data_IF_873863353217
#
_entry.id   IF_873863353217
#
_cell.length_a   1.000
_cell.length_b   1.000
_cell.length_c   1.000
_cell.angle_alpha   90.00
_cell.angle_beta   90.00
_cell.angle_gamma   90.00
#
_symmetry.space_group_name_H-M   'P 1'
#
loop_
_entity.id
_entity.type
_entity.pdbx_description
1 polymer ?
#
# COMPACT_ATOMS: atom_id res chain seq x y z
N UNK A 1 -2.39 -7.74 -17.27
CA UNK A 1 -0.36 -6.97 -17.11
C UNK A 1 -0.10 -7.34 -18.38
N UNK A 2 0.04 -5.81 -19.14
CA UNK A 2 0.92 -5.46 -20.10
C UNK A 2 2.11 -4.77 -19.77
N UNK A 3 3.00 -5.31 -18.72
CA UNK A 3 4.23 -5.70 -18.60
C UNK A 3 3.88 -6.94 -17.49
N UNK A 4 4.48 -8.08 -17.43
CA UNK A 4 5.07 -8.70 -16.29
C UNK A 4 6.78 -8.70 -16.92
N UNK A 5 7.44 -8.85 -15.41
CA UNK A 5 8.56 -8.18 -15.68
C UNK A 5 9.72 -9.24 -16.44
N UNK A 6 9.99 -8.40 -17.06
CA UNK A 6 11.49 -8.94 -18.06
C UNK A 6 12.51 -7.68 -17.62
N UNK A 7 13.24 -7.73 -16.73
CA UNK A 7 14.70 -6.38 -16.07
C UNK A 7 15.62 -6.96 -16.54
N UNK A 8 16.20 -6.88 -18.01
CA UNK A 8 16.94 -6.86 -19.18
C UNK A 8 18.31 -5.97 -19.05
N UNK A 9 17.83 -4.55 -18.98
CA UNK A 9 18.06 -2.78 -19.24
C UNK A 9 19.19 -2.93 -17.93
N UNK A 10 18.91 -3.84 -16.79
CA UNK A 10 19.75 -3.64 -15.40
C UNK A 10 21.17 -4.11 -15.90
N UNK A 11 21.79 -4.38 -16.53
CA UNK A 11 23.10 -4.67 -17.00
C UNK A 11 24.05 -3.77 -16.37
N UNK A 12 23.72 -2.44 -15.85
CA UNK A 12 24.22 -1.60 -15.63
C UNK A 12 25.14 -1.87 -13.80
N UNK A 13 23.59 -2.84 -13.36
CA UNK A 13 23.85 -3.00 -12.27
C UNK A 13 24.28 -4.65 -11.70
N UNK A 14 24.21 -5.28 -12.52
CA UNK A 14 24.62 -6.31 -12.47
C UNK A 14 24.16 -7.87 -11.78
N UNK A 15 23.16 -7.64 -11.68
CA UNK A 15 21.94 -8.98 -11.08
C UNK A 15 20.64 -9.20 -12.76
N UNK A 16 20.59 -10.55 -12.90
CA UNK A 16 19.81 -10.58 -13.93
C UNK A 16 18.48 -11.39 -13.24
N UNK A 17 17.57 -11.23 -13.19
CA UNK A 17 16.10 -11.03 -12.70
C UNK A 17 14.99 -11.58 -13.46
N UNK A 18 14.78 -13.09 -13.40
CA UNK A 18 13.56 -13.20 -14.00
C UNK A 18 12.60 -13.13 -13.02
N UNK A 19 11.24 -12.61 -13.50
CA UNK A 19 10.46 -12.98 -12.70
C UNK A 19 8.86 -13.59 -13.23
N UNK A 20 8.52 -14.81 -12.72
CA UNK A 20 7.85 -15.65 -13.24
C UNK A 20 6.46 -15.90 -12.17
N UNK A 21 5.53 -15.66 -13.10
CA UNK A 21 4.17 -15.84 -11.68
C UNK A 21 3.65 -17.58 -11.96
N UNK A 22 3.33 -18.05 -10.92
CA UNK A 22 2.88 -19.34 -10.94
C UNK A 22 1.84 -19.50 -9.83
N UNK A 23 0.98 -20.71 -9.60
CA UNK A 23 0.01 -20.75 -9.06
C UNK A 23 1.05 -21.72 -8.12
N UNK A 24 1.55 -22.81 -8.44
CA UNK A 24 2.38 -23.76 -7.92
C UNK A 24 3.87 -23.50 -7.49
N UNK A 25 4.25 -23.76 -6.63
CA UNK A 25 5.93 -23.88 -6.95
C UNK A 25 6.04 -25.61 -6.07
N UNK A 26 6.90 -26.41 -6.53
CA UNK A 26 7.11 -27.66 -6.22
C UNK A 26 7.86 -27.57 -4.91
N UNK A 27 7.73 -28.21 -3.42
CA UNK A 27 8.65 -27.94 -2.48
C UNK A 27 9.75 -29.67 -2.20
N UNK A 28 11.27 -29.58 -2.36
CA UNK A 28 11.84 -30.44 -1.87
C UNK A 28 12.85 -30.45 -1.22
N UNK A 29 13.61 -31.02 -0.71
CA UNK A 29 15.10 -31.20 -0.57
C UNK A 29 16.20 -30.89 -1.52
N UNK A 30 16.45 -29.74 -1.26
CA UNK A 30 17.72 -29.14 -1.76
C UNK A 30 19.05 -30.16 -2.65
N UNK A 31 19.32 -31.06 -3.07
CA UNK A 31 20.57 -31.82 -3.48
C UNK A 31 21.69 -31.65 -2.70
N UNK A 32 22.12 -30.07 -2.78
CA UNK A 32 23.51 -29.40 -2.43
C UNK A 32 23.42 -29.36 -0.77
N UNK A 33 22.30 -28.49 -0.25
CA UNK A 33 22.46 -27.81 0.97
C UNK A 33 21.81 -29.08 1.92
N UNK A 34 20.97 -29.29 1.32
CA UNK A 34 19.86 -30.54 2.27
C UNK A 34 18.42 -29.54 2.61
N UNK A 35 18.82 -28.37 2.13
CA UNK A 35 17.42 -27.70 2.91
C UNK A 35 16.24 -27.85 2.20
N UNK A 36 15.10 -27.26 3.14
CA UNK A 36 13.61 -27.51 2.17
C UNK A 36 13.91 -26.17 1.17
N UNK A 37 13.34 -26.58 0.07
CA UNK A 37 13.13 -25.26 -1.05
C UNK A 37 12.25 -25.62 -1.92
N UNK A 38 12.23 -24.28 -2.77
CA UNK A 38 10.85 -24.03 -3.79
C UNK A 38 11.37 -24.14 -4.96
N UNK A 39 10.79 -25.47 -5.88
CA UNK A 39 11.31 -24.82 -7.93
C UNK A 39 10.38 -24.62 -8.22
N UNK A 40 10.08 -23.92 -9.54
CA UNK A 40 9.50 -23.62 -10.81
C UNK A 40 9.41 -23.94 -11.75
N UNK A 41 8.18 -25.05 -11.97
CA UNK A 41 7.91 -26.30 -12.95
C UNK A 41 7.61 -25.68 -14.24
N UNK A 42 6.56 -24.30 -13.87
CA UNK A 42 6.19 -23.51 -15.06
C UNK A 42 5.56 -22.37 -14.79
N UNK A 43 5.21 -21.33 -15.40
CA UNK A 43 4.70 -19.86 -14.95
C UNK A 43 4.87 -18.92 -16.50
N UNK A 44 3.86 -18.10 -16.08
CA UNK A 44 3.77 -16.84 -16.86
C UNK A 44 4.93 -16.19 -17.07
N UNK A 45 5.50 -15.69 -17.73
CA UNK A 45 6.77 -14.81 -17.80
C UNK A 45 6.71 -14.51 -19.59
N UNK A 46 7.65 -12.97 -18.93
CA UNK A 46 8.31 -12.53 -20.20
C UNK A 46 9.63 -12.86 -21.52
N UNK A 47 9.44 -13.35 -22.37
CA UNK A 47 10.54 -13.26 -22.90
C UNK A 47 10.96 -12.07 -24.57
N UNK A 48 12.04 -11.84 -24.19
CA UNK A 48 12.09 -10.90 -25.43
C UNK A 48 12.30 -11.89 -26.61
N UNK A 49 12.06 -11.45 -27.91
CA UNK A 49 11.75 -11.93 -29.38
C UNK A 49 12.88 -12.66 -29.51
N UNK A 50 14.23 -12.55 -29.23
CA UNK A 50 14.98 -13.21 -28.93
C UNK A 50 15.25 -14.74 -28.51
N UNK A 51 15.10 -14.60 -26.81
CA UNK A 51 14.65 -15.84 -25.88
C UNK A 51 13.51 -16.48 -26.50
N UNK A 52 12.18 -15.78 -26.70
CA UNK A 52 11.02 -16.83 -27.00
C UNK A 52 11.51 -17.51 -28.47
N UNK A 53 11.89 -16.65 -30.00
CA UNK A 53 12.68 -17.88 -30.75
C UNK A 53 13.82 -18.78 -30.62
N UNK A 54 14.70 -18.42 -29.91
CA UNK A 54 15.68 -19.53 -28.87
C UNK A 54 15.26 -20.72 -28.04
N UNK A 55 14.02 -20.23 -27.46
CA UNK A 55 13.29 -21.25 -26.71
C UNK A 55 11.89 -22.11 -27.64
N UNK A 56 12.57 -21.79 -28.78
CA UNK A 56 11.39 -22.90 -29.84
C UNK A 56 10.06 -22.13 -30.09
N UNK A 57 9.90 -21.04 -29.48
CA UNK A 57 8.57 -19.98 -30.00
C UNK A 57 7.96 -19.92 -31.00
N UNK A 58 7.38 -20.57 -31.88
CA UNK A 58 6.71 -20.23 -32.74
C UNK A 58 5.28 -19.81 -33.12
N UNK A 59 4.86 -18.94 -33.68
CA UNK A 59 3.75 -18.28 -33.57
C UNK A 59 2.33 -19.21 -34.10
N UNK A 60 2.06 -19.70 -33.28
CA UNK A 60 1.27 -20.63 -33.93
C UNK A 60 -0.33 -20.23 -33.38
N UNK A 61 -0.42 -19.16 -31.92
CA UNK A 61 -1.00 -18.45 -31.68
C UNK A 61 -1.93 -17.66 -32.94
N UNK A 62 -1.05 -17.21 -33.87
CA UNK A 62 -1.88 -16.63 -35.02
C UNK A 62 -2.65 -17.31 -36.08
N UNK A 63 -2.67 -18.90 -35.71
CA UNK A 63 -3.79 -19.54 -36.47
C UNK A 63 -4.84 -19.61 -35.46
N UNK A 64 -4.72 -19.43 -34.21
CA UNK A 64 -6.35 -19.09 -33.59
C UNK A 64 -7.08 -17.48 -34.01
N UNK A 65 -5.87 -16.87 -33.83
CA UNK A 65 -6.31 -15.33 -33.66
C UNK A 65 -7.34 -15.67 -35.07
N UNK A 66 -8.79 -15.10 -35.41
CA UNK A 66 -9.43 -14.96 -36.35
C UNK A 66 -9.66 -13.28 -37.00
N UNK A 67 -9.53 -12.60 -35.98
CA UNK A 67 -9.72 -11.07 -36.35
C UNK A 67 -7.66 -10.48 -37.32
N UNK A 68 -7.89 -10.44 -38.64
CA UNK A 68 -7.03 -9.95 -38.96
C UNK A 68 -5.71 -8.99 -38.62
N UNK A 69 -6.74 -8.00 -38.02
CA UNK A 69 -5.49 -6.57 -37.79
C UNK A 69 -5.43 -7.60 -36.32
N UNK A 70 -6.16 -8.16 -35.32
CA UNK A 70 -5.55 -8.12 -34.02
C UNK A 70 -4.38 -9.33 -34.38
N UNK A 71 -4.62 -10.12 -35.38
CA UNK A 71 -3.44 -11.31 -36.32
C UNK A 71 -2.30 -10.42 -35.96
N UNK A 72 -1.99 -9.55 -37.36
CA UNK A 72 -1.17 -8.32 -37.40
C UNK A 72 -0.06 -7.65 -36.70
N UNK A 73 -1.22 -6.92 -35.25
CA UNK A 73 -0.66 -6.64 -34.36
C UNK A 73 0.03 -7.70 -33.13
N UNK A 74 -0.52 -9.01 -33.65
CA UNK A 74 0.59 -10.18 -32.68
C UNK A 74 1.45 -10.63 -32.97
N UNK A 75 1.45 -10.17 -34.63
CA UNK A 75 2.12 -10.95 -35.40
C UNK A 75 3.92 -11.04 -35.12
N UNK A 76 4.22 -9.69 -34.79
CA UNK A 76 5.42 -9.08 -34.33
C UNK A 76 5.11 -9.31 -32.85
N UNK A 77 6.61 -9.07 -31.96
CA UNK A 77 6.84 -9.41 -30.61
C UNK A 77 7.72 -7.49 -30.57
N UNK A 78 7.01 -6.99 -29.59
CA UNK A 78 7.61 -5.64 -29.35
C UNK A 78 8.79 -5.82 -28.62
N UNK A 79 9.09 -4.43 -28.64
CA UNK A 79 10.55 -4.17 -27.84
C UNK A 79 10.25 -4.63 -26.31
N UNK A 80 9.10 -5.19 -25.53
CA UNK A 80 8.64 -5.47 -24.67
C UNK A 80 8.80 -7.07 -24.28
N UNK A 81 9.02 -7.72 -25.03
CA UNK A 81 9.26 -9.29 -25.37
C UNK A 81 7.70 -9.42 -25.68
N UNK A 82 7.38 -10.93 -24.76
CA UNK A 82 5.57 -11.56 -25.44
C UNK A 82 5.66 -12.03 -23.58
N UNK A 83 4.87 -12.25 -23.29
CA UNK A 83 4.12 -12.53 -22.25
C UNK A 83 3.79 -14.23 -23.14
N UNK A 84 4.37 -14.80 -22.43
CA UNK A 84 4.15 -16.35 -22.61
C UNK A 84 3.83 -17.83 -21.34
N UNK A 85 3.25 -18.98 -21.45
CA UNK A 85 3.35 -19.77 -20.53
C UNK A 85 4.47 -20.80 -20.93
N UNK A 86 5.40 -20.54 -19.74
CA UNK A 86 6.55 -21.80 -20.01
C UNK A 86 6.42 -23.21 -19.31
N UNK A 87 6.92 -23.76 -19.82
CA UNK A 87 7.56 -25.27 -18.75
C UNK A 87 8.85 -25.50 -18.67
N UNK A 88 9.25 -25.54 -17.62
CA UNK A 88 10.88 -25.67 -17.64
C UNK A 88 11.13 -27.21 -17.86
N UNK A 89 12.15 -27.64 -18.67
CA UNK A 89 12.82 -29.00 -18.90
C UNK A 89 13.50 -29.22 -16.69
N UNK A 90 14.02 -28.09 -16.67
CA UNK A 90 14.46 -28.59 -15.18
C UNK A 90 14.05 -27.34 -14.30
N UNK A 91 13.12 -27.91 -13.53
CA UNK A 91 12.52 -26.70 -12.02
C UNK A 91 13.70 -25.55 -12.28
N UNK A 92 12.99 -24.47 -12.05
CA UNK A 92 13.97 -23.58 -11.78
C UNK A 92 13.74 -22.84 -10.03
N UNK A 93 15.07 -22.87 -9.19
CA UNK A 93 14.81 -22.79 -7.59
C UNK A 93 14.11 -21.37 -7.65
N UNK A 94 13.34 -21.23 -6.76
CA UNK A 94 13.00 -19.94 -6.38
C UNK A 94 13.38 -19.12 -5.27
N UNK A 95 14.36 -17.86 -5.05
CA UNK A 95 15.13 -17.40 -4.92
C UNK A 95 14.94 -16.25 -4.00
N UNK A 96 13.23 -15.68 -4.44
CA UNK A 96 12.84 -14.64 -3.36
C UNK A 96 11.06 -14.96 -3.81
N UNK A 97 10.03 -14.91 -3.15
CA UNK A 97 8.73 -15.30 -3.35
C UNK A 97 8.06 -13.86 -3.16
N UNK A 98 7.30 -13.33 -4.00
CA UNK A 98 5.61 -12.58 -3.09
C UNK A 98 4.95 -13.51 -3.45
N UNK A 99 4.40 -14.09 -2.24
CA UNK A 99 3.09 -14.48 -2.00
C UNK A 99 1.82 -13.89 -1.96
N UNK A 100 0.86 -14.39 -2.99
CA UNK A 100 -0.08 -13.71 -2.62
C UNK A 100 -0.81 -14.10 -0.87
N UNK A 101 -1.28 -12.70 -0.85
CA UNK A 101 -2.09 -12.67 0.69
C UNK A 101 -2.89 -14.00 1.03
N UNK A 102 -3.52 -14.22 0.32
CA UNK A 102 -4.69 -15.71 0.33
C UNK A 102 -4.27 -17.35 0.12
N UNK A 103 -2.62 -17.04 -0.24
CA UNK A 103 -2.20 -18.15 -0.22
C UNK A 103 -1.87 -19.47 0.77
N UNK A 104 -2.47 -20.25 0.52
CA UNK A 104 -2.65 -21.43 2.23
C UNK A 104 -0.58 -21.40 2.46
N UNK A 105 0.39 -21.46 1.52
CA UNK A 105 1.51 -21.61 2.44
C UNK A 105 2.18 -20.45 2.60
N UNK A 106 1.25 -19.37 2.48
CA UNK A 106 1.65 -18.08 3.02
C UNK A 106 0.87 -17.86 4.01
N UNK A 107 -0.33 -18.72 4.66
CA UNK A 107 -1.38 -18.26 5.20
C UNK A 107 -0.67 -19.09 6.36
N UNK A 108 -0.04 -20.71 6.38
CA UNK A 108 0.50 -21.15 7.26
C UNK A 108 1.97 -21.47 7.42
N UNK A 109 1.97 -20.29 7.07
CA UNK A 109 3.93 -19.61 7.14
C UNK A 109 4.61 -21.12 6.71
N UNK A 110 4.96 -21.77 6.13
CA UNK A 110 5.24 -22.50 4.96
C UNK A 110 6.39 -22.47 4.37
N UNK A 111 6.40 -21.04 3.64
CA UNK A 111 7.32 -20.76 3.12
C UNK A 111 8.29 -19.97 3.87
N UNK A 112 8.25 -19.65 5.47
CA UNK A 112 9.07 -18.90 6.13
C UNK A 112 9.36 -19.93 7.32
N UNK A 113 9.05 -20.74 7.54
CA UNK A 113 9.45 -22.03 8.07
C UNK A 113 10.59 -22.71 6.93
N UNK A 114 10.95 -22.56 5.97
CA UNK A 114 11.87 -23.11 4.79
C UNK A 114 12.90 -22.18 5.29
N UNK A 115 12.16 -20.73 5.20
CA UNK A 115 13.18 -19.69 5.05
C UNK A 115 13.44 -19.20 3.75
N UNK A 116 12.74 -19.19 3.30
CA UNK A 116 12.68 -18.66 1.72
C UNK A 116 12.44 -16.97 1.91
N UNK A 117 13.52 -16.09 1.46
CA UNK A 117 13.14 -14.44 1.26
C UNK A 117 11.72 -14.11 0.34
N UNK A 118 11.19 -13.14 1.63
CA UNK A 118 9.47 -13.04 1.20
C UNK A 118 9.43 -11.82 1.24
N UNK A 119 9.02 -10.80 -0.27
CA UNK A 119 8.65 -9.73 0.31
C UNK A 119 8.42 -8.92 1.00
N UNK A 120 7.12 -9.84 1.50
CA UNK A 120 6.18 -9.41 2.90
C UNK A 120 5.89 -11.34 3.48
N UNK A 121 6.06 -10.76 4.62
CA UNK A 121 5.69 -11.80 5.62
C UNK A 121 4.57 -11.78 6.30
N UNK A 122 3.70 -13.04 6.89
CA UNK A 122 3.17 -12.73 7.44
C UNK A 122 2.50 -12.04 8.42
N UNK A 123 3.69 -11.65 9.56
CA UNK A 123 3.58 -11.16 10.80
C UNK A 123 3.46 -9.32 10.07
N UNK A 124 4.62 -8.77 8.88
CA UNK A 124 3.95 -7.52 8.28
C UNK A 124 3.04 -7.46 7.83
N UNK A 125 2.55 -8.76 6.97
CA UNK A 125 0.92 -8.27 6.56
C UNK A 125 0.03 -7.88 7.52
N UNK A 126 -0.16 -8.80 8.29
CA UNK A 126 -1.54 -8.72 9.31
C UNK A 126 -1.03 -7.56 10.32
N UNK A 127 0.04 -6.89 10.73
CA UNK A 127 0.49 -5.97 11.09
C UNK A 127 -0.36 -4.61 10.78
N UNK A 128 0.45 -4.76 9.24
CA UNK A 128 -0.02 -3.56 7.81
C UNK A 128 -1.88 -3.50 7.95
N UNK A 129 -2.48 -4.50 7.77
CA UNK A 129 -3.73 -5.02 7.91
C UNK A 129 -4.43 -4.39 8.75
N UNK A 130 -4.16 -4.33 9.97
CA UNK A 130 -5.05 -3.36 11.77
C UNK A 130 -4.74 -2.67 11.78
N UNK A 131 -5.82 -1.37 11.28
CA UNK A 131 -5.77 0.27 11.47
C UNK A 131 -5.52 0.08 13.19
N UNK A 132 -6.40 -0.60 13.81
CA UNK A 132 -6.36 -0.72 15.49
C UNK A 132 -4.82 -0.78 15.69
N UNK A 133 -3.78 -1.01 15.58
CA UNK A 133 -2.36 -1.22 15.77
C UNK A 133 -2.00 -0.08 15.71
N UNK A 134 -1.91 1.26 14.89
CA UNK A 134 -1.42 1.97 14.26
C UNK A 134 -0.78 3.10 15.60
N UNK A 135 -1.69 3.20 16.42
CA UNK A 135 -1.67 4.52 17.36
C UNK A 135 -0.52 3.58 18.61
N UNK A 136 -0.70 1.93 18.36
CA UNK A 136 0.38 1.45 19.42
C UNK A 136 1.37 1.23 19.05
N UNK A 137 1.75 1.29 17.67
CA UNK A 137 2.90 0.90 17.26
C UNK A 137 3.88 2.34 17.36
N UNK A 138 3.08 3.23 16.45
CA UNK A 138 3.68 4.34 17.11
C UNK A 138 3.93 5.09 18.44
N UNK A 139 2.96 5.20 19.31
CA UNK A 139 3.40 5.21 20.51
C UNK A 139 4.59 4.43 20.90
N UNK A 140 4.55 3.03 20.38
CA UNK A 140 6.24 2.23 21.15
C UNK A 140 7.12 2.98 20.58
N UNK A 141 7.03 3.04 19.19
CA UNK A 141 8.05 3.50 18.34
C UNK A 141 8.64 5.04 19.34
N UNK A 142 8.06 5.82 19.35
CA UNK A 142 7.88 7.88 19.98
C UNK A 142 8.52 7.45 21.34
N UNK A 143 8.54 5.94 21.89
CA UNK A 143 9.32 6.17 23.23
C UNK A 143 10.76 5.49 23.08
N UNK A 144 11.14 5.41 21.99
CA UNK A 144 12.38 4.72 21.48
C UNK A 144 13.00 5.34 20.71
N UNK A 145 12.60 6.96 19.97
CA UNK A 145 13.55 7.86 18.89
C UNK A 145 13.63 8.75 20.27
N UNK A 146 14.29 9.63 19.96
CA UNK A 146 14.37 11.27 20.44
C UNK A 146 13.37 12.38 19.39
N UNK A 147 13.16 13.24 20.13
CA UNK A 147 12.15 14.27 19.99
C UNK A 147 11.77 14.62 18.24
N UNK A 148 13.20 14.63 18.06
CA UNK A 148 13.08 15.23 16.53
C UNK A 148 12.56 14.11 15.24
N UNK A 149 12.72 12.80 15.57
CA UNK A 149 12.47 11.56 15.43
C UNK A 149 10.68 11.25 15.37
N UNK A 150 10.41 11.30 16.50
CA UNK A 150 9.21 11.10 16.56
C UNK A 150 7.83 11.39 15.23
N UNK A 151 6.99 10.61 15.13
CA UNK A 151 5.93 10.50 14.35
C UNK A 151 5.13 11.13 15.22
N UNK A 152 5.15 11.98 14.02
CA UNK A 152 3.10 12.75 14.49
C UNK A 152 2.04 11.86 14.18
N UNK A 153 1.13 11.90 15.04
CA UNK A 153 0.33 10.83 14.35
C UNK A 153 -1.32 11.77 14.58
N UNK A 154 -2.45 11.51 14.73
CA UNK A 154 -3.78 11.92 13.90
C UNK A 154 -4.24 11.11 15.58
N UNK A 155 -4.75 12.18 15.61
CA UNK A 155 -6.15 11.54 17.10
C UNK A 155 -6.88 10.17 16.66
N UNK A 156 -7.36 9.59 17.30
CA UNK A 156 -7.63 7.95 17.54
C UNK A 156 -8.25 7.09 18.25
N UNK A 157 -9.45 6.63 18.37
CA UNK A 157 -9.87 5.48 19.13
C UNK A 157 -10.67 4.41 18.63
N UNK A 158 -10.08 3.30 19.32
CA UNK A 158 -10.47 2.15 18.68
C UNK A 158 -11.75 1.39 19.57
N UNK A 159 -12.74 1.17 18.85
CA UNK A 159 -13.70 0.32 19.67
C UNK A 159 -13.41 -1.27 19.23
N UNK A 160 -12.98 -1.99 20.28
CA UNK A 160 -13.06 -3.66 20.22
C UNK A 160 -14.11 -4.18 20.17
N UNK A 161 -14.60 -5.08 19.01
CA UNK A 161 -15.85 -5.80 19.41
C UNK A 161 -15.76 -6.66 20.35
N UNK A 162 -14.67 -7.50 20.32
CA UNK A 162 -14.33 -8.32 21.60
C UNK A 162 -14.49 -7.96 22.94
N UNK A 163 -14.18 -6.09 23.02
CA UNK A 163 -14.60 -5.81 24.02
C UNK A 163 -16.37 -5.68 24.45
N UNK A 164 -16.94 -5.69 23.47
CA UNK A 164 -18.67 -5.39 23.36
C UNK A 164 -19.35 -6.53 23.61
N UNK A 165 -18.86 -7.49 22.66
CA UNK A 165 -19.62 -8.64 22.78
C UNK A 165 -20.52 -9.29 23.70
N UNK A 166 -20.09 -9.01 25.23
CA UNK A 166 -20.89 -9.40 26.05
C UNK A 166 -22.19 -8.55 26.71
N UNK A 167 -22.34 -7.56 25.96
CA UNK A 167 -23.19 -6.72 26.57
C UNK A 167 -24.37 -6.90 25.38
N UNK A 168 -25.43 -6.08 26.14
CA UNK A 168 -26.74 -6.05 25.25
C UNK A 168 -26.85 -5.16 24.15
N UNK A 169 -27.95 -5.19 23.38
CA UNK A 169 -27.62 -4.42 21.85
C UNK A 169 -27.80 -2.57 22.94
N UNK A 170 -28.75 -2.65 23.67
CA UNK A 170 -28.58 -0.94 24.50
C UNK A 170 -26.80 -0.47 25.45
N UNK A 171 -26.66 -1.78 25.87
CA UNK A 171 -25.41 -1.80 26.49
C UNK A 171 -24.50 -1.31 25.43
N UNK A 172 -24.10 -2.03 24.41
CA UNK A 172 -23.05 -1.77 23.29
C UNK A 172 -23.16 0.06 22.48
N UNK A 173 -24.38 0.14 22.12
CA UNK A 173 -25.23 1.71 21.79
C UNK A 173 -24.70 2.63 22.70
N UNK A 174 -24.95 2.28 24.31
CA UNK A 174 -24.63 3.42 25.21
C UNK A 174 -22.91 3.89 25.32
N UNK A 175 -22.39 2.72 25.11
CA UNK A 175 -20.66 2.50 24.98
C UNK A 175 -20.29 3.61 23.52
N UNK A 176 -21.23 2.90 22.43
CA UNK A 176 -20.77 3.62 21.53
C UNK A 176 -20.85 5.32 21.37
N UNK A 177 -22.23 5.90 21.60
CA UNK A 177 -23.03 6.58 21.78
C UNK A 177 -21.54 7.73 22.34
N UNK A 178 -21.28 7.37 23.82
CA UNK A 178 -20.63 7.57 24.74
C UNK A 178 -19.20 8.08 24.23
N UNK A 179 -18.96 7.55 23.22
CA UNK A 179 -17.29 7.58 22.93
C UNK A 179 -17.29 8.35 21.96
N UNK A 180 -18.28 8.20 21.17
CA UNK A 180 -18.47 9.31 20.21
C UNK A 180 -18.63 10.72 20.05
N UNK A 181 -19.51 11.12 21.41
CA UNK A 181 -20.00 12.59 22.14
C UNK A 181 -18.60 12.85 22.72
N UNK A 182 -17.92 11.76 23.49
CA UNK A 182 -16.64 12.97 23.75
C UNK A 182 -15.55 12.95 22.92
N UNK A 183 -15.19 12.11 22.09
CA UNK A 183 -14.43 12.69 21.13
C UNK A 183 -14.99 13.62 19.95
N UNK A 184 -15.84 13.89 20.04
CA UNK A 184 -16.66 15.18 18.90
C UNK A 184 -16.34 16.22 19.68
N UNK A 185 -15.91 16.25 21.11
CA UNK A 185 -15.51 17.37 21.58
C UNK A 185 -14.35 18.09 21.24
N UNK A 186 -13.74 17.30 21.08
CA UNK A 186 -12.59 17.97 20.42
C UNK A 186 -12.53 17.82 18.47
N UNK A 187 -12.97 16.75 18.32
CA UNK A 187 -13.07 16.47 16.75
C UNK A 187 -14.66 16.49 16.49
N UNK A 188 -15.25 17.75 16.02
CA UNK A 188 -17.03 17.70 15.37
C UNK A 188 -16.83 17.09 14.17
N UNK A 189 -16.08 16.61 13.11
CA UNK A 189 -15.74 15.88 12.33
C UNK A 189 -14.81 14.62 12.38
N UNK A 190 -15.37 13.57 11.62
CA UNK A 190 -14.72 12.22 12.17
C UNK A 190 -14.92 11.50 11.11
N UNK A 191 -13.64 10.87 11.22
CA UNK A 191 -13.87 9.27 9.93
C UNK A 191 -14.08 7.93 10.79
N UNK A 192 -14.57 7.06 10.34
CA UNK A 192 -15.16 5.98 10.83
C UNK A 192 -15.09 4.83 9.96
N UNK A 193 -14.23 4.02 10.46
CA UNK A 193 -13.68 2.74 9.51
C UNK A 193 -13.36 1.97 10.41
N UNK A 194 -13.54 0.35 9.30
CA UNK A 194 -13.61 -0.85 9.73
C UNK A 194 -11.63 -1.04 9.74
N UNK A 195 -11.77 -1.92 10.89
CA UNK A 195 -9.99 -2.50 11.12
C UNK A 195 -9.44 -3.02 10.09
N UNK A 196 -9.96 -3.95 9.42
CA UNK A 196 -9.31 -5.00 8.58
C UNK A 196 -9.65 -4.49 6.95
N UNK A 197 -10.83 -3.64 7.01
CA UNK A 197 -10.95 -3.92 5.25
C UNK A 197 -10.46 -2.37 4.93
N UNK A 198 -9.95 -2.83 3.04
CA UNK A 198 -9.25 -1.74 2.46
C UNK A 198 -9.76 -0.98 1.11
N UNK A 199 -9.83 -0.21 0.80
CA UNK A 199 -10.56 0.99 -0.20
C UNK A 199 -11.74 1.31 -0.27
N UNK A 200 -11.71 2.19 1.19
CA UNK A 200 -12.93 2.39 1.24
C UNK A 200 -14.18 1.73 1.62
N UNK A 201 -14.17 1.16 1.56
CA UNK A 201 -15.62 0.14 2.03
C UNK A 201 -15.57 0.04 3.60
N UNK A 202 -16.93 0.38 4.38
CA UNK A 202 -16.86 0.45 5.81
C UNK A 202 -16.02 1.26 6.00
N UNK A 203 -16.26 2.49 5.56
CA UNK A 203 -15.91 4.09 5.66
C UNK A 203 -16.97 4.95 5.55
N UNK A 204 -16.78 5.89 6.63
CA UNK A 204 -17.98 6.82 6.56
C UNK A 204 -17.49 8.18 6.83
N UNK A 205 -17.47 9.28 6.94
CA UNK A 205 -17.28 10.59 7.26
C UNK A 205 -18.41 11.21 8.36
N UNK A 206 -18.42 11.56 9.54
CA UNK A 206 -19.61 12.04 10.25
C UNK A 206 -19.32 13.60 10.70
N UNK A 207 -19.97 14.40 10.36
CA UNK A 207 -19.89 15.54 11.44
C UNK A 207 -20.81 15.10 12.75
N UNK A 208 -20.28 14.52 13.80
CA UNK A 208 -20.82 14.48 15.05
C UNK A 208 -21.68 16.13 16.07
N UNK A 209 -21.00 17.02 15.63
CA UNK A 209 -21.33 18.07 16.34
C UNK A 209 -21.26 19.82 15.18
N UNK A 210 -22.27 20.29 14.76
CA UNK A 210 -22.36 21.67 14.37
C UNK A 210 -20.97 22.77 14.47
N UNK A 211 -20.97 23.72 14.29
CA UNK A 211 -19.90 24.84 14.12
C UNK A 211 -20.06 25.33 15.40
N UNK A 212 -21.70 25.50 15.94
CA UNK A 212 -22.24 26.02 17.19
C UNK A 212 -21.35 24.86 18.46
N UNK A 213 -21.51 23.69 18.49
CA UNK A 213 -20.96 22.55 19.28
C UNK A 213 -22.02 21.47 19.31
N UNK A 214 -23.43 22.12 18.80
CA UNK A 214 -24.73 21.29 18.83
C UNK A 214 -24.58 19.61 18.22
N UNK A 215 -24.74 18.83 18.50
CA UNK A 215 -24.89 17.38 18.14
C UNK A 215 -25.59 17.57 16.69
N UNK A 216 -25.39 17.19 15.57
CA UNK A 216 -25.85 16.95 14.85
C UNK A 216 -26.24 15.76 14.41
N UNK A 217 -27.60 15.66 14.23
CA UNK A 217 -28.72 14.73 14.08
C UNK A 217 -28.56 14.02 12.28
N UNK A 218 -28.42 14.96 11.69
CA UNK A 218 -28.78 15.10 10.09
C UNK A 218 -27.93 14.84 9.44
N UNK A 219 -28.26 13.87 8.01
CA UNK A 219 -27.04 14.01 6.97
C UNK A 219 -26.86 14.82 6.37
N UNK A 220 -25.66 15.03 5.83
CA UNK A 220 -25.54 16.22 4.91
C UNK A 220 -25.06 15.54 3.45
N UNK A 221 -25.70 16.19 2.64
CA UNK A 221 -25.70 15.92 1.42
C UNK A 221 -24.75 16.11 -0.44
N UNK A 222 -24.10 15.57 -0.83
CA UNK A 222 -22.97 16.11 -1.80
C UNK A 222 -24.12 16.81 -2.84
N UNK A 223 -23.33 17.45 -4.08
CA UNK A 223 -23.83 18.07 -5.48
C UNK A 223 -24.73 16.85 -6.10
N UNK A 224 -23.92 15.72 -5.77
CA UNK A 224 -24.45 14.46 -6.59
C UNK A 224 -25.71 13.66 -6.25
N UNK A 225 -26.07 13.92 -4.52
CA UNK A 225 -26.78 13.04 -4.13
C UNK A 225 -26.89 11.88 -3.08
N UNK A 226 -25.90 12.18 -2.77
CA UNK A 226 -24.70 11.18 -2.28
C UNK A 226 -24.98 11.49 -0.68
N UNK A 227 -24.68 11.25 0.37
CA UNK A 227 -23.97 11.31 1.80
C UNK A 227 -22.64 12.19 1.70
N UNK A 228 -22.76 12.93 2.39
CA UNK A 228 -20.77 14.08 2.26
C UNK A 228 -20.37 13.28 3.37
N UNK A 229 -21.74 13.88 4.66
CA UNK A 229 -21.31 13.29 6.55
C UNK A 229 -22.24 13.01 7.09
N UNK A 230 -22.43 11.91 7.75
CA UNK A 230 -23.57 11.30 8.41
C UNK A 230 -23.47 12.05 9.52
N UNK A 231 -25.03 11.80 10.20
CA UNK A 231 -25.23 12.24 11.17
C UNK A 231 -24.95 11.37 12.73
N UNK A 232 -24.75 11.75 13.77
CA UNK A 232 -24.15 11.42 14.86
C UNK A 232 -25.14 10.62 15.14
N UNK A 233 -26.69 10.19 14.66
CA UNK A 233 -27.41 8.73 14.94
C UNK A 233 -26.40 7.52 13.65
N UNK A 234 -26.79 8.30 12.88
CA UNK A 234 -26.08 7.13 11.33
C UNK A 234 -24.42 6.58 11.25
N UNK A 235 -23.31 7.96 11.87
CA UNK A 235 -22.50 7.52 12.42
C UNK A 235 -22.61 6.23 13.57
N UNK A 236 -23.68 6.30 14.95
CA UNK A 236 -23.69 4.81 15.61
C UNK A 236 -24.19 3.85 14.95
N UNK A 237 -25.57 3.85 14.27
CA UNK A 237 -25.70 2.70 13.47
C UNK A 237 -24.82 2.13 12.48
N UNK A 238 -24.10 2.54 11.92
CA UNK A 238 -23.39 2.23 11.15
C UNK A 238 -21.96 1.29 11.92
N UNK A 239 -21.58 2.19 13.18
CA UNK A 239 -20.83 1.27 13.61
C UNK A 239 -21.33 -0.01 14.61
N UNK A 240 -22.23 -0.26 14.54
CA UNK A 240 -23.38 -0.82 15.35
C UNK A 240 -23.96 -2.18 14.61
N UNK A 241 -24.13 -1.68 13.56
CA UNK A 241 -24.58 -2.50 12.84
C UNK A 241 -24.00 -2.79 10.89
N UNK A 242 -22.87 -1.84 11.17
CA UNK A 242 -22.17 -2.48 9.80
C UNK A 242 -20.68 -3.00 10.16
N UNK A 243 -20.13 -2.34 10.92
CA UNK A 243 -18.50 -2.57 11.71
C UNK A 243 -18.44 -3.68 12.27
N UNK A 244 -19.25 -3.97 13.91
CA UNK A 244 -19.32 -4.36 14.78
C UNK A 244 -19.70 -5.51 14.74
N UNK A 245 -20.85 -6.38 13.69
CA UNK A 245 -20.69 -7.48 13.73
C UNK A 245 -19.19 -8.33 12.82
N UNK A 246 -18.57 -7.76 12.33
CA UNK A 246 -17.87 -8.44 11.84
C UNK A 246 -16.23 -7.93 12.24
N UNK A 247 -16.09 -6.88 12.32
CA UNK A 247 -14.81 -6.41 12.44
C UNK A 247 -14.49 -5.36 13.66
N UNK A 248 -13.50 -4.65 14.14
CA UNK A 248 -13.10 -3.66 14.96
C UNK A 248 -13.80 -2.58 14.07
N UNK A 249 -14.25 -1.06 14.86
CA UNK A 249 -14.31 -0.29 14.76
C UNK A 249 -12.92 0.98 14.24
N UNK A 250 -12.88 1.67 13.71
CA UNK A 250 -11.84 2.94 14.05
C UNK A 250 -12.07 3.60 13.54
N UNK A 251 -12.31 4.82 14.98
CA UNK A 251 -12.92 6.52 14.84
C UNK A 251 -11.30 7.66 14.83
N UNK A 252 -11.60 8.18 13.80
CA UNK A 252 -10.33 8.86 13.82
C UNK A 252 -10.79 10.25 13.57
N UNK A 253 -9.77 11.53 13.37
CA UNK A 253 -9.78 12.88 13.32
C UNK A 253 -10.45 13.19 11.64
N UNK A 254 -11.12 13.58 11.10
CA UNK A 254 -11.27 13.86 10.08
C UNK A 254 -9.85 15.27 9.90
N UNK A 255 -8.62 14.96 8.76
CA UNK A 255 -8.08 15.41 8.29
C UNK A 255 -8.97 16.83 6.92
N UNK A 256 -9.18 17.89 7.49
CA UNK A 256 -9.17 19.12 6.49
C UNK A 256 -7.80 19.22 5.56
N UNK A 257 -8.02 19.09 4.70
CA UNK A 257 -7.16 19.00 3.36
C UNK A 257 -8.04 20.48 2.59
N UNK A 258 -6.88 21.41 1.99
CA UNK A 258 -6.39 21.79 1.21
C UNK A 258 -5.24 22.02 0.14
N UNK A 259 -5.49 21.54 -0.90
CA UNK A 259 -4.52 21.01 -2.05
C UNK A 259 -4.19 22.81 -2.58
N UNK A 260 -5.21 23.13 -2.67
CA UNK A 260 -4.91 24.78 -3.02
C UNK A 260 -3.90 25.81 -2.51
N UNK A 261 -3.77 25.36 -1.21
CA UNK A 261 -3.09 26.59 -0.14
C UNK A 261 -1.48 26.05 -0.55
N UNK A 262 -1.46 24.85 -0.98
CA UNK A 262 -0.02 24.15 -1.00
C UNK A 262 0.67 24.30 -2.69
N UNK A 263 -0.36 23.35 -3.65
CA UNK A 263 -0.17 23.66 -5.03
C UNK A 263 0.01 24.78 -5.56
N UNK A 264 1.59 24.62 -6.77
CA UNK A 264 1.61 25.71 -7.75
C UNK A 264 0.05 25.65 -8.48
N UNK A 265 0.33 26.97 -8.80
CA UNK A 265 -0.73 26.97 -10.17
C UNK A 265 -1.13 26.20 -11.50
N UNK A 266 0.06 26.00 -11.52
CA UNK A 266 0.36 24.93 -12.87
C UNK A 266 0.21 23.76 -12.50
N UNK A 267 0.23 22.78 -11.33
CA UNK A 267 -0.09 21.82 -10.56
C UNK A 267 -2.13 21.52 -10.45
N UNK A 268 -2.26 22.33 -9.95
CA UNK A 268 -3.97 22.56 -9.74
C UNK A 268 -4.64 22.79 -11.22
N UNK A 269 -3.92 23.33 -12.25
CA UNK A 269 -4.97 23.54 -13.65
C UNK A 269 -4.98 22.34 -13.76
N UNK A 270 -3.43 21.12 -13.74
CA UNK A 270 -3.48 19.78 -14.35
C UNK A 270 -4.13 19.07 -13.19
N UNK A 271 -4.53 19.54 -12.38
CA UNK A 271 -6.00 18.69 -11.45
C UNK A 271 -6.92 18.57 -12.39
N UNK A 272 -7.43 20.41 -12.38
CA UNK A 272 -8.81 20.75 -12.97
C UNK A 272 -9.12 19.79 -14.57
N UNK A 273 -7.85 20.20 -15.34
CA UNK A 273 -8.03 19.17 -16.58
C UNK A 273 -8.33 17.82 -16.69
N UNK A 274 -7.36 17.11 -15.50
CA UNK A 274 -8.19 15.74 -15.60
C UNK A 274 -9.77 15.37 -14.65
N UNK A 275 -9.81 16.17 -14.08
CA UNK A 275 -11.51 16.04 -13.31
C UNK A 275 -12.55 16.18 -14.42
N UNK A 276 -11.95 17.28 -15.42
CA UNK A 276 -13.01 18.01 -16.26
C UNK A 276 -12.79 16.70 -17.64
N UNK A 277 -11.90 16.22 -17.29
CA UNK A 277 -12.15 14.74 -18.59
C UNK A 277 -12.93 13.69 -18.01
N UNK A 278 -13.18 13.68 -16.62
CA UNK A 278 -14.55 12.78 -15.84
C UNK A 278 -15.91 13.42 -15.76
N UNK A 279 -15.52 14.46 -16.90
CA UNK A 279 -17.17 15.37 -16.75
C UNK A 279 -17.17 16.31 -15.29
N UNK A 280 -15.88 16.21 -14.47
CA UNK A 280 -16.51 16.50 -13.26
C UNK A 280 -15.91 18.25 -13.01
N UNK A 281 -16.51 18.84 -12.92
CA UNK A 281 -16.37 20.74 -12.98
C UNK A 281 -15.30 21.26 -11.69
N UNK A 282 -14.43 21.35 -12.08
CA UNK A 282 -13.66 21.81 -10.27
C UNK A 282 -13.65 23.69 -10.17
N UNK A 283 -14.61 23.81 -9.41
CA UNK A 283 -14.88 25.40 -8.99
C UNK A 283 -14.31 26.13 -7.60
N UNK A 284 -14.56 27.06 -7.42
CA UNK A 284 -13.91 27.44 -5.89
C UNK A 284 -14.47 26.65 -4.78
N UNK A 285 -15.30 26.69 -5.03
CA UNK A 285 -16.31 25.95 -3.88
C UNK A 285 -16.51 24.21 -4.01
N UNK A 286 -16.00 23.75 -4.85
CA UNK A 286 -15.71 22.09 -4.93
C UNK A 286 -14.69 21.55 -3.82
N UNK A 287 -15.09 21.04 -2.91
CA UNK A 287 -14.04 20.15 -1.61
C UNK A 287 -12.92 19.58 -3.05
N UNK A 288 -12.11 19.60 -2.56
CA UNK A 288 -10.79 19.15 -2.85
C UNK A 288 -10.14 18.00 -1.64
N UNK A 289 -9.61 17.13 -1.41
CA UNK A 289 -8.94 15.79 -0.60
C UNK A 289 -8.54 15.62 -1.09
N UNK A 290 -6.54 15.34 -0.48
CA UNK A 290 -5.73 14.41 -1.25
C UNK A 290 -5.49 13.69 0.19
N UNK A 291 -4.68 13.01 -0.24
CA UNK A 291 -3.68 11.87 0.53
C UNK A 291 -2.27 11.01 -0.36
N UNK A 292 -1.31 11.38 0.57
CA UNK A 292 0.11 11.01 -0.40
C UNK A 292 0.17 9.54 0.00
N UNK A 293 0.45 8.61 -1.39
CA UNK A 293 1.06 7.14 -0.98
C UNK A 293 2.75 7.36 -1.19
N UNK A 294 2.99 6.66 -0.03
CA UNK A 294 5.10 6.40 -0.99
C UNK A 294 5.16 4.89 -0.76
N UNK A 295 5.62 4.53 -2.01
CA UNK A 295 6.35 3.20 -2.41
C UNK A 295 7.85 3.31 -1.27
N UNK A 296 8.04 2.59 -0.50
CA UNK A 296 9.21 2.11 0.59
C UNK A 296 9.59 0.71 0.03
N UNK A 297 10.82 1.41 -0.06
CA UNK A 297 12.01 -0.78 -0.18
C UNK A 297 13.08 -0.50 0.61
N UNK A 298 13.28 -1.99 0.85
CA UNK A 298 14.75 -1.87 2.00
C UNK A 298 15.33 -3.11 1.52
N UNK A 299 16.91 -3.16 1.23
CA UNK A 299 17.65 -4.43 1.66
C UNK A 299 17.45 -4.44 3.13
N UNK A 300 17.15 -5.68 4.10
CA UNK A 300 17.71 -6.18 5.66
C UNK A 300 19.33 -5.17 6.11
N UNK A 301 19.21 -4.37 6.83
CA UNK A 301 20.36 -3.90 7.28
C UNK A 301 20.81 -2.53 6.29
N UNK A 302 20.26 -2.12 5.41
CA UNK A 302 20.50 -1.24 4.91
C UNK A 302 19.10 -0.05 4.76
N UNK A 303 19.84 1.41 4.49
CA UNK A 303 18.81 2.88 4.61
C UNK A 303 17.40 2.21 3.92
N UNK A 304 16.27 2.38 4.24
CA UNK A 304 14.90 2.71 3.65
C UNK A 304 14.92 3.33 2.42
N UNK A 305 14.63 3.30 1.06
CA UNK A 305 14.37 4.28 -0.26
C UNK A 305 13.09 4.26 -0.57
N UNK A 306 12.69 5.41 -0.95
CA UNK A 306 10.99 6.12 -1.01
C UNK A 306 11.41 6.11 -2.67
N UNK A 307 10.72 4.92 -3.56
CA UNK A 307 10.74 4.75 -4.73
C UNK A 307 9.63 5.02 -5.86
N UNK A 308 8.67 5.93 -4.62
CA UNK A 308 7.47 6.30 -5.78
C UNK A 308 6.70 7.26 -5.22
N UNK A 309 6.16 8.44 -5.57
CA UNK A 309 5.99 9.76 -5.05
C UNK A 309 4.26 9.79 -5.38
N UNK A 310 3.22 9.49 -4.89
CA UNK A 310 2.29 9.85 -5.72
C UNK A 310 1.05 10.24 -4.84
N UNK A 311 0.57 11.00 -5.57
CA UNK A 311 -0.56 12.38 -4.84
C UNK A 311 -1.84 11.42 -5.07
N UNK A 312 -3.11 11.69 -4.32
CA UNK A 312 -4.07 11.28 -4.93
C UNK A 312 -5.13 12.67 -4.34
N UNK A 313 -6.04 13.24 -5.40
CA UNK A 313 -6.92 13.63 -4.81
C UNK A 313 -8.14 13.63 -5.36
N UNK A 314 -9.02 13.79 -4.76
CA UNK A 314 -10.62 13.26 -4.85
C UNK A 314 -11.29 14.67 -4.21
N UNK A 315 -12.59 14.55 -5.34
CA UNK A 315 -13.64 15.60 -5.10
C UNK A 315 -14.84 15.23 -3.75
N UNK A 316 -14.56 14.19 -3.02
CA UNK A 316 -15.33 13.18 -1.64
C UNK A 316 -14.13 12.95 -0.51
N UNK A 317 -14.81 13.32 0.14
CA UNK A 317 -13.86 12.78 1.68
C UNK A 317 -13.71 11.42 1.79
N UNK A 318 -14.86 10.41 1.20
CA UNK A 318 -14.33 9.15 1.10
C UNK A 318 -14.14 8.70 -0.53
N UNK A 319 -12.90 8.30 -0.75
CA UNK A 319 -13.07 8.37 -2.59
C UNK A 319 -11.43 7.33 -2.46
N UNK A 320 -11.93 6.31 -3.44
CA UNK A 320 -10.37 6.05 -4.40
C UNK A 320 -10.07 5.91 -5.41
N UNK A 321 -8.92 5.63 -6.10
CA UNK A 321 -8.60 5.72 -7.55
C UNK A 321 -9.39 5.29 -8.18
N UNK A 322 -10.10 5.71 -9.09
CA UNK A 322 -11.37 5.06 -10.10
C UNK A 322 -12.79 5.12 -9.67
N UNK A 323 -13.08 5.36 -8.33
CA UNK A 323 -14.37 6.13 -7.64
C UNK A 323 -14.47 7.12 -7.36
N UNK A 324 -13.83 8.22 -8.17
CA UNK A 324 -13.90 9.54 -8.11
C UNK A 324 -12.90 10.28 -7.27
N UNK A 325 -11.45 9.56 -7.55
CA UNK A 325 -10.16 9.92 -7.04
C UNK A 325 -9.39 9.72 -8.24
N UNK A 326 -8.16 10.63 -8.35
CA UNK A 326 -7.31 11.13 -9.36
C UNK A 326 -5.92 10.22 -8.87
N UNK A 327 -5.26 10.11 -9.63
CA UNK A 327 -3.59 9.55 -9.04
C UNK A 327 -2.89 10.34 -10.12
N UNK A 328 -2.14 11.01 -9.05
CA UNK A 328 -0.48 12.07 -10.24
C UNK A 328 0.24 11.74 -9.76
N UNK A 329 1.72 11.60 -10.42
CA UNK A 329 3.00 11.67 -9.59
C UNK A 329 3.78 12.85 -9.11
N UNK A 330 3.80 12.92 -8.08
CA UNK A 330 4.42 13.92 -7.19
C UNK A 330 5.16 14.96 -7.44
N UNK A 331 5.69 15.45 -7.71
CA UNK A 331 6.68 16.11 -7.86
C UNK A 331 7.06 17.63 -7.28
N UNK A 332 8.01 17.80 -7.09
CA UNK A 332 8.43 18.69 -6.02
C UNK A 332 8.05 20.11 -6.53
N UNK A 333 8.39 20.42 -8.19
CA UNK A 333 7.51 21.36 -8.64
C UNK A 333 6.37 21.35 -8.71
N UNK A 334 5.47 20.62 -7.80
CA UNK A 334 3.94 20.74 -7.56
C UNK A 334 3.78 21.37 -6.64
N UNK A 335 4.42 21.49 -6.29
CA UNK A 335 4.38 22.27 -4.75
C UNK A 335 5.06 23.81 -4.48
N UNK A 336 4.23 24.79 -4.05
CA UNK A 336 4.66 26.31 -3.69
C UNK A 336 6.31 26.05 -3.22
N UNK A 337 6.89 26.94 -3.48
CA UNK A 337 8.56 26.73 -2.92
C UNK A 337 8.67 26.73 -1.15
N UNK A 338 7.95 27.24 -0.57
CA UNK A 338 7.64 27.63 0.76
C UNK A 338 6.91 26.60 1.38
N UNK A 339 6.40 25.75 0.94
CA UNK A 339 5.45 23.94 1.28
C UNK A 339 6.73 22.84 1.01
N UNK A 340 7.72 23.28 0.40
CA UNK A 340 8.65 22.08 -0.47
C UNK A 340 9.49 21.16 0.27
N UNK A 341 9.33 21.49 1.87
CA UNK A 341 9.58 20.90 2.94
C UNK A 341 9.12 19.37 3.33
N UNK A 342 8.01 19.24 3.30
CA UNK A 342 6.60 18.59 2.96
C UNK A 342 7.90 17.14 2.35
N UNK A 343 8.24 16.99 1.36
CA UNK A 343 9.15 15.95 0.80
C UNK A 343 10.29 15.06 1.18
N UNK A 344 10.89 16.16 2.09
CA UNK A 344 11.76 15.65 3.63
C UNK A 344 11.16 14.93 4.68
N UNK A 345 10.11 15.94 4.62
CA UNK A 345 9.55 15.47 5.91
C UNK A 345 8.68 14.00 5.79
N UNK A 346 7.97 13.73 4.28
CA UNK A 346 6.91 12.55 3.70
C UNK A 346 8.53 11.09 4.11
N UNK A 347 9.78 11.52 3.11
CA UNK A 347 10.46 10.83 3.29
C UNK A 347 10.73 10.64 4.74
N UNK A 348 10.97 10.95 6.03
CA UNK A 348 11.76 10.68 7.42
C UNK A 348 10.23 9.83 7.59
N UNK A 349 8.83 10.30 7.44
CA UNK A 349 7.97 9.50 8.23
C UNK A 349 7.99 8.31 7.74
N UNK A 350 8.27 8.07 6.50
CA UNK A 350 7.98 6.92 5.65
C UNK A 350 8.87 6.01 5.88
N UNK A 351 10.65 6.80 6.33
CA UNK A 351 11.45 5.46 6.66
C UNK A 351 10.70 5.46 8.15
N UNK A 352 10.54 5.99 9.08
CA UNK A 352 10.35 5.86 10.29
C UNK A 352 9.36 4.71 10.37
N UNK A 353 8.48 4.79 9.45
CA UNK A 353 7.26 4.23 9.75
C UNK A 353 7.56 2.17 9.27
N UNK A 354 8.71 2.23 8.42
CA UNK A 354 9.63 0.66 7.99
C UNK A 354 10.13 0.49 9.44
N UNK A 355 10.82 1.37 10.19
CA UNK A 355 11.68 1.02 11.39
C UNK A 355 10.14 0.69 12.49
N UNK A 356 8.95 1.65 12.57
CA UNK A 356 8.45 1.41 13.55
C UNK A 356 7.34 -0.28 13.14
N UNK A 357 7.59 -0.38 12.21
CA UNK A 357 6.68 -1.91 11.75
C UNK A 357 8.21 -2.71 12.17
N UNK A 358 9.00 -2.76 12.10
CA UNK A 358 10.36 -3.88 12.65
C UNK A 358 10.07 -3.60 13.90
N UNK A 359 10.18 -3.03 14.60
CA UNK A 359 10.46 -2.92 15.96
C UNK A 359 9.14 -3.54 16.80
N UNK A 360 7.87 -3.25 16.26
CA UNK A 360 6.63 -3.84 16.59
C UNK A 360 6.27 -4.81 16.36
N UNK A 361 6.40 -5.67 15.31
CA UNK A 361 6.14 -7.11 14.67
C UNK A 361 6.73 -8.10 15.46
N UNK A 362 8.00 -7.91 16.46
CA UNK A 362 7.58 -9.17 17.64
C UNK A 362 6.69 -8.90 18.55
N UNK A 363 6.19 -8.01 18.71
CA UNK A 363 5.17 -7.41 20.16
C UNK A 363 3.93 -8.48 19.68
N UNK A 364 3.60 -7.71 18.21
CA UNK A 364 2.55 -8.55 17.64
C UNK A 364 2.22 -9.67 17.57
N UNK A 365 2.90 -9.90 17.21
CA UNK A 365 3.51 -11.55 16.86
C UNK A 365 3.84 -12.34 18.19
N UNK A 366 3.74 -11.98 19.02
CA UNK A 366 3.61 -12.86 20.66
C UNK A 366 1.86 -12.43 20.62
N UNK A 367 1.55 -11.43 20.58
CA UNK A 367 0.00 -11.35 21.18
C UNK A 367 -1.20 -11.91 19.69
N UNK A 368 -0.59 -12.29 18.62
CA UNK A 368 -1.43 -12.93 17.80
C UNK A 368 -1.33 -14.42 17.82
N UNK A 369 -0.17 -14.77 17.92
CA UNK A 369 0.39 -16.49 17.97
C UNK A 369 1.12 -16.72 16.68
N UNK A 370 1.60 -15.49 16.11
CA UNK A 370 2.41 -15.83 14.93
C UNK A 370 4.14 -15.79 15.05
N UNK A 371 4.33 -17.13 15.10
CA UNK A 371 5.54 -17.29 14.79
C UNK A 371 6.48 -16.36 13.96
N UNK A 372 7.89 -16.08 14.39
CA UNK A 372 8.99 -15.23 13.55
C UNK A 372 9.86 -15.57 13.36
N UNK A 373 10.37 -16.37 12.07
CA UNK A 373 11.00 -17.22 11.79
C UNK A 373 12.03 -16.10 11.24
N UNK A 374 13.31 -16.66 10.57
CA UNK A 374 14.59 -16.42 9.72
C UNK A 374 14.31 -16.96 8.44
N UNK A 375 15.03 -16.30 7.09
CA UNK A 375 15.68 -16.56 5.59
C UNK A 375 16.30 -17.58 6.14
N UNK A 376 16.58 -18.26 5.06
CA UNK A 376 18.42 -19.16 5.25
C UNK A 376 19.44 -17.99 4.62
N UNK A 377 18.68 -16.61 4.39
CA UNK A 377 19.94 -15.87 4.30
C UNK A 377 20.26 -14.75 5.58
N UNK A 378 19.78 -15.65 6.82
CA UNK A 378 19.90 -14.47 8.26
C UNK A 378 18.58 -13.79 8.66
N UNK A 379 18.43 -13.50 7.68
CA UNK A 379 16.90 -12.17 7.74
C UNK A 379 15.84 -12.51 8.59
N UNK A 380 15.88 -11.41 9.52
CA UNK A 380 14.17 -11.96 10.18
C UNK A 380 13.21 -11.41 9.38
N UNK A 381 11.90 -12.50 9.54
CA UNK A 381 10.48 -11.71 8.95
C UNK A 381 9.80 -10.72 9.79
N UNK A 382 10.64 -9.78 11.03
CA UNK A 382 9.89 -8.91 11.24
C UNK A 382 10.39 -8.05 10.32
N UNK A 383 11.28 -7.83 9.48
CA UNK A 383 11.65 -7.07 8.76
C UNK A 383 11.08 -6.80 7.56
N UNK A 384 10.38 -5.79 7.04
CA UNK A 384 9.54 -5.38 5.45
C UNK A 384 10.07 -4.77 4.94
N UNK A 385 10.48 -5.84 3.73
CA UNK A 385 11.14 -5.28 2.55
C UNK A 385 10.43 -4.07 1.99
N UNK A 386 9.14 -3.60 1.23
CA UNK A 386 8.26 -2.70 0.64
C UNK A 386 7.46 -2.47 1.67
N UNK A 387 6.82 -1.63 1.71
CA UNK A 387 6.11 -1.09 2.61
C UNK A 387 5.39 0.72 1.70
N UNK A 388 3.75 0.40 1.91
CA UNK A 388 3.18 1.65 1.16
C UNK A 388 2.18 2.73 2.13
N UNK A 389 3.37 3.29 2.99
CA UNK A 389 2.69 4.88 3.22
C UNK A 389 1.99 5.59 3.19
N UNK A 390 0.58 5.63 3.63
CA UNK A 390 -0.08 6.07 3.02
C UNK A 390 -0.34 7.43 4.25
N UNK A 391 -0.30 8.73 3.82
CA UNK A 391 0.41 10.30 4.72
C UNK A 391 -0.50 11.28 4.40
N UNK A 392 -0.86 11.66 5.40
CA UNK A 392 -1.71 13.32 4.93
C UNK A 392 -0.99 14.43 5.77
N UNK A 393 -1.24 15.68 5.07
CA UNK A 393 -0.71 16.77 5.40
C UNK A 393 -2.20 17.26 6.56
N UNK A 394 -1.50 17.11 7.74
CA UNK A 394 -2.51 18.16 9.04
C UNK A 394 -1.65 19.36 9.04
N UNK A 395 -2.82 20.47 9.31
CA UNK A 395 -2.67 21.58 9.57
C UNK A 395 -2.71 22.29 11.38
N UNK A 396 -1.65 22.00 11.53
CA UNK A 396 -1.65 22.61 13.49
C UNK A 396 -1.33 23.97 13.26
N UNK A 397 -2.34 24.50 14.17
CA UNK A 397 -1.97 26.34 14.84
C UNK A 397 -0.83 26.37 15.09
N UNK A 398 0.14 27.18 15.32
CA UNK A 398 0.73 27.84 16.14
C UNK A 398 0.41 28.45 17.24
N UNK A 399 1.18 29.10 18.42
CA UNK A 399 0.86 29.47 19.05
C UNK A 399 0.43 30.93 19.05
N UNK A 400 1.43 31.66 17.82
CA UNK A 400 1.24 33.24 17.20
C UNK A 400 0.07 32.68 16.19
N UNK A 401 -0.70 32.10 16.17
CA UNK A 401 -1.56 31.59 15.11
C UNK A 401 -1.34 30.91 13.68
N UNK A 402 -0.41 31.03 13.23
CA UNK A 402 0.46 30.42 11.93
C UNK A 402 -0.54 29.07 12.00
N UNK A 403 -0.38 28.70 10.46
CA UNK A 403 -0.69 27.59 10.36
C UNK A 403 0.73 26.64 9.27
N UNK A 404 1.32 25.74 10.46
CA UNK A 404 1.69 24.21 10.07
C UNK A 404 1.59 23.29 9.40
N UNK A 405 1.79 23.25 8.44
CA UNK A 405 1.52 21.16 7.73
C UNK A 405 2.43 20.75 8.35
N UNK A 406 1.73 19.92 8.70
CA UNK A 406 2.54 18.36 9.41
C UNK A 406 2.59 17.21 8.34
N UNK A 407 3.41 16.54 8.43
CA UNK A 407 3.09 15.04 7.97
C UNK A 407 2.45 14.01 8.56
N UNK A 408 1.02 13.29 8.66
CA UNK A 408 1.02 12.14 9.84
C UNK A 408 0.82 11.06 8.28
N UNK A 409 1.08 10.08 9.43
CA UNK A 409 0.46 8.71 8.20
C UNK A 409 -0.77 8.35 9.12
N UNK A 410 -1.96 8.11 7.80
CA UNK A 410 -2.86 7.18 7.92
C UNK A 410 -3.28 6.31 8.08
N UNK A 411 -2.64 5.46 7.39
CA UNK A 411 -2.74 4.04 7.10
C UNK A 411 -1.33 3.36 6.39
N UNK A 412 -0.99 2.08 6.62
CA UNK A 412 0.18 1.48 6.35
C UNK A 412 -0.23 0.35 5.62
N UNK A 413 0.22 0.15 4.34
CA UNK A 413 -0.21 -0.82 2.95
C UNK A 413 0.32 -1.81 2.62
N UNK A 414 0.41 -3.15 2.07
CA UNK A 414 1.32 -3.78 1.13
C UNK A 414 1.21 -4.39 -0.21
N UNK A 415 -0.31 -3.41 0.08
CA UNK A 415 -1.09 -3.76 -1.63
C UNK A 415 -0.91 -2.88 -2.73
N UNK A 416 -0.55 -3.51 -3.67
CA UNK A 416 0.19 -3.27 -5.20
C UNK A 416 -0.90 -2.32 -6.05
N UNK A 417 -1.97 -2.55 -5.17
CA UNK A 417 -2.95 -1.77 -6.27
C UNK A 417 -2.44 -1.03 -7.30
N UNK A 418 -2.02 0.19 -6.61
CA UNK A 418 -2.25 1.52 -7.47
C UNK A 418 -0.66 1.62 -8.35
N UNK A 419 0.04 0.53 -8.26
CA UNK A 419 1.49 0.20 -8.82
C UNK A 419 1.83 0.59 -10.41
N UNK A 420 0.28 -0.60 -11.00
CA UNK A 420 -0.39 -0.42 -12.37
C UNK A 420 -0.63 1.04 -12.85
N UNK A 421 -1.53 2.05 -12.17
CA UNK A 421 -2.30 3.69 -12.63
C UNK A 421 -0.48 4.07 -12.24
N UNK A 422 0.26 3.72 -11.44
CA UNK A 422 1.35 4.97 -11.00
C UNK A 422 2.55 4.41 -12.67
N UNK A 423 2.79 3.37 -12.64
CA UNK A 423 3.92 2.79 -13.52
C UNK A 423 3.49 4.01 -15.11
N UNK A 424 2.07 3.59 -15.00
CA UNK A 424 1.76 4.13 -16.27
C UNK A 424 1.57 5.65 -16.32
N UNK A 425 1.76 6.33 -15.66
CA UNK A 425 1.78 7.60 -15.36
C UNK A 425 3.43 7.96 -15.35
N UNK A 426 4.19 7.51 -14.84
CA UNK A 426 5.59 7.43 -15.54
C UNK A 426 5.73 7.26 -16.82
N UNK A 427 5.31 6.43 -17.32
CA UNK A 427 5.90 5.92 -18.81
C UNK A 427 5.26 6.91 -19.74
N UNK A 428 4.25 7.69 -19.51
CA UNK A 428 3.83 9.20 -20.26
C UNK A 428 5.14 9.98 -20.33
N UNK A 429 5.67 10.20 -19.18
CA UNK A 429 7.07 11.09 -18.91
C UNK A 429 8.35 10.27 -19.61
N UNK A 430 8.31 8.76 -20.12
CA UNK A 430 9.70 7.81 -20.34
C UNK A 430 10.39 7.47 -19.42
N UNK A 431 10.01 7.51 -18.35
CA UNK A 431 10.34 7.23 -16.64
C UNK A 431 9.39 5.81 -16.30
N UNK A 432 9.47 4.71 -17.14
CA UNK A 432 9.06 3.84 -16.70
C UNK A 432 9.93 2.91 -15.92
N UNK A 433 9.31 1.80 -14.82
CA UNK A 433 10.18 1.04 -14.49
C UNK A 433 10.60 2.22 -12.87
N UNK A 434 11.12 2.98 -12.96
CA UNK A 434 11.62 4.02 -11.64
C UNK A 434 11.19 3.45 -10.24
N UNK A 435 10.03 3.34 -10.26
CA UNK A 435 9.21 2.89 -8.94
C UNK A 435 9.53 0.92 -8.72
N UNK A 436 9.18 0.26 -9.79
CA UNK A 436 8.95 -0.70 -9.51
C UNK A 436 10.99 -1.56 -9.56
N UNK A 437 11.71 -1.33 -10.14
CA UNK A 437 12.80 -1.89 -10.66
C UNK A 437 13.76 -1.66 -9.18
N UNK A 438 14.16 -0.65 -8.30
CA UNK A 438 13.95 -0.68 -7.31
C UNK A 438 13.77 -1.75 -6.44
N UNK A 439 12.34 -1.78 -6.06
CA UNK A 439 11.82 -3.24 -5.17
C UNK A 439 12.56 -4.26 -5.82
N UNK A 440 12.45 -4.61 -7.28
CA UNK A 440 12.75 -5.92 -7.75
C UNK A 440 14.18 -6.08 -7.22
N UNK A 441 15.41 -5.09 -7.72
CA UNK A 441 16.75 -5.15 -7.30
C UNK A 441 17.03 -5.63 -6.07
N UNK A 442 16.03 -4.92 -5.00
CA UNK A 442 16.32 -5.24 -3.48
C UNK A 442 15.80 -7.01 -3.54
N UNK A 443 15.08 -7.47 -3.66
CA UNK A 443 14.73 -8.29 -3.59
C UNK A 443 15.69 -9.53 -4.13
N UNK A 444 16.28 -8.81 -5.37
CA UNK A 444 17.05 -9.89 -5.99
C UNK A 444 18.43 -10.45 -5.13
N UNK A 445 18.61 -8.66 -4.51
CA UNK A 445 19.68 -8.80 -3.64
C UNK A 445 19.73 -10.06 -2.56
N UNK A 446 18.74 -9.95 -2.43
CA UNK A 446 18.17 -11.21 -0.95
C UNK A 446 18.44 -12.11 -1.39
N UNK A 447 17.87 -12.45 -2.73
CA UNK A 447 18.10 -13.27 -3.03
C UNK A 447 19.25 -14.17 -3.39
N UNK A 448 19.68 -13.27 -3.87
CA UNK A 448 21.38 -14.11 -4.00
C UNK A 448 22.20 -14.53 -2.97
N UNK A 449 21.98 -13.55 -1.97
CA UNK A 449 22.30 -14.29 -0.19
C UNK A 449 21.76 -15.38 -0.14
N UNK A 450 20.66 -15.68 -0.38
CA UNK A 450 20.01 -16.85 -0.14
C UNK A 450 20.15 -18.50 -1.42
N UNK A 451 21.33 -17.66 -2.26
CA UNK A 451 21.69 -18.85 -3.11
C UNK A 451 22.75 -19.13 -2.73
N UNK A 452 23.87 -17.99 -2.17
CA UNK A 452 24.94 -18.06 -1.87
C UNK A 452 25.06 -19.21 -0.38
N UNK A 453 24.23 -19.22 0.42
CA UNK A 453 23.83 -20.05 1.72
C UNK A 453 23.61 -21.88 1.66
N UNK A 454 22.67 -21.68 0.42
CA UNK A 454 22.55 -23.06 -0.33
C UNK A 454 23.69 -23.45 -1.33
N UNK A 455 24.82 -22.91 -1.20
CA UNK A 455 26.22 -23.10 -1.79
C UNK A 455 26.00 -23.30 -3.58
N UNK A 456 25.25 -22.62 -4.00
CA UNK A 456 25.13 -22.35 -5.56
C UNK A 456 25.59 -20.84 -6.08
N UNK A 457 26.33 -21.11 -6.18
CA UNK A 457 27.14 -19.50 -7.38
C UNK A 457 26.48 -19.60 -8.22
N UNK A 458 26.26 -18.12 -8.47
CA UNK A 458 25.27 -17.42 -9.50
C UNK A 458 26.20 -17.77 -11.03
N UNK A 459 25.84 -19.22 -11.20
CA UNK A 459 25.75 -19.35 -12.55
C UNK A 459 25.29 -21.05 -12.85
N UNK A 460 23.95 -20.77 -12.94
CA UNK A 460 23.53 -21.98 -13.75
C UNK A 460 21.98 -20.93 -14.75
#
# INVERSE_FOLDING_TARGET
>A
LRRGPFLHDLDEKGLDINVIMTNFLRKERDPVSGKEVFYVDYGLMYLTEEEYRKAGGSNKILRVIADPKLRKKFEKIGPEGRLVFVRFKRPILACAIFPHFTHPWFLDQTLEKAGVPLNQSRVIDRLTYKKTEMPLMISYYNRQVPGNERILFLDQINILRDKLKNLSPEGRRKIVEKILLEFSKKHPKVIIKTSTESGGRGTIVALIRKENGELNNENIYDELGGIAFYGFRDAVEFILREILPKDDAVIQEFIESNPREILTEEALNEVKRRFERLGIRITEDTPLYWNFRNYVTQVPGEEPQIVGWIMLIHVRAVANYGQGGQLFLFEREMVKPQHRYIFNEMERVSKATMKMLELYAPIFAKREGIEIYRSLAGFSYSFPLTNLSDLMLKPCKTSDGKVEWHIVPIEENIGMGLFYPYERELSKRGRSGESVDPILINLAKVGRKYLEVLGRKGTD
#
